data_IF_211969140132
#
_entry.id   IF_211969140132
#
_cell.length_a   1.000
_cell.length_b   1.000
_cell.length_c   1.000
_cell.angle_alpha   90.00
_cell.angle_beta   90.00
_cell.angle_gamma   90.00
#
_symmetry.space_group_name_H-M   'P 1'
#
loop_
_entity.id
_entity.type
_entity.pdbx_description
1 polymer ?
#
# COMPACT_ATOMS: atom_id res chain seq x y z
N UNK A 1 -27.00 -2.47 -12.53
CA UNK A 1 -27.97 -2.28 -10.88
C UNK A 1 -26.88 -1.62 -10.09
N UNK A 2 -27.47 -0.28 -9.29
CA UNK A 2 -26.47 0.14 -8.45
C UNK A 2 -26.67 -0.16 -7.15
N UNK A 3 -25.55 -0.06 -6.37
CA UNK A 3 -25.46 -0.80 -5.05
C UNK A 3 -24.60 0.20 -3.98
N UNK A 4 -24.94 0.49 -2.73
CA UNK A 4 -24.27 1.46 -1.93
C UNK A 4 -24.48 0.95 -0.78
N UNK A 5 -23.21 0.78 0.02
CA UNK A 5 -22.97 0.12 1.45
C UNK A 5 -22.97 1.39 2.23
N UNK A 6 -23.76 1.39 3.33
CA UNK A 6 -24.39 2.36 4.10
C UNK A 6 -23.12 2.66 5.17
N UNK A 7 -23.33 0.90 6.15
CA UNK A 7 -23.09 0.80 7.42
C UNK A 7 -23.33 -0.35 7.25
N UNK A 8 -21.85 -0.88 8.40
CA UNK A 8 -22.21 -2.81 8.79
C UNK A 8 -22.50 -2.42 10.35
N UNK A 9 -23.00 -2.96 11.40
CA UNK A 9 -23.13 -3.57 12.96
C UNK A 9 -22.66 -5.04 13.14
N UNK A 10 -22.71 -4.98 14.43
CA UNK A 10 -21.55 -6.04 14.95
C UNK A 10 -20.30 -6.81 14.15
N UNK A 11 -19.35 -6.31 13.53
CA UNK A 11 -18.45 -6.73 13.04
C UNK A 11 -17.48 -6.76 14.00
N UNK A 12 -17.67 -5.69 15.06
CA UNK A 12 -16.32 -5.64 16.34
C UNK A 12 -16.29 -6.62 17.02
N UNK A 13 -17.57 -8.11 16.87
CA UNK A 13 -17.48 -9.44 17.39
C UNK A 13 -16.82 -10.22 16.58
N UNK A 14 -16.79 -9.97 15.30
CA UNK A 14 -15.83 -10.83 14.64
C UNK A 14 -14.13 -10.85 14.29
N UNK A 15 -13.54 -9.88 15.57
CA UNK A 15 -12.32 -9.62 16.01
C UNK A 15 -12.09 -9.22 17.08
N UNK A 16 -11.23 -9.18 17.97
CA UNK A 16 -10.73 -8.82 19.20
C UNK A 16 -10.30 -7.48 19.35
N UNK A 17 -9.48 -6.82 18.15
CA UNK A 17 -9.40 -5.85 17.84
C UNK A 17 -10.03 -4.22 18.05
N UNK A 18 -9.32 -3.98 18.82
CA UNK A 18 -10.21 -2.52 19.15
C UNK A 18 -10.51 -1.56 17.84
N UNK A 19 -9.80 -1.51 16.70
CA UNK A 19 -9.87 -0.85 15.96
C UNK A 19 -9.41 -1.72 14.81
N UNK A 20 -10.13 -1.92 14.05
CA UNK A 20 -9.89 -2.33 12.30
C UNK A 20 -10.93 -2.22 11.23
N UNK A 21 -10.53 -1.88 10.01
CA UNK A 21 -11.31 -1.32 8.82
C UNK A 21 -11.95 -2.50 8.01
N UNK A 22 -13.10 -2.93 8.43
CA UNK A 22 -13.80 -3.88 7.17
C UNK A 22 -13.43 -3.33 5.86
N UNK A 23 -13.06 -4.77 5.44
CA UNK A 23 -13.25 -4.17 3.88
C UNK A 23 -14.62 -4.98 3.50
N UNK A 24 -15.18 -4.66 2.38
CA UNK A 24 -16.88 -5.20 2.11
C UNK A 24 -16.47 -5.29 0.25
N UNK A 25 -16.14 -6.76 -0.10
CA UNK A 25 -16.92 -6.76 -1.52
C UNK A 25 -18.21 -7.26 -1.83
N UNK A 26 -18.53 -6.89 -2.71
CA UNK A 26 -19.48 -7.08 -3.55
C UNK A 26 -19.26 -8.03 -5.04
N UNK A 27 -19.68 -9.16 -5.09
CA UNK A 27 -19.52 -9.94 -6.27
C UNK A 27 -20.54 -11.09 -6.78
N UNK A 28 -20.64 -10.75 -8.00
CA UNK A 28 -21.96 -11.20 -8.57
C UNK A 28 -21.71 -12.69 -9.40
N UNK A 29 -22.18 -13.46 -9.23
CA UNK A 29 -22.04 -14.80 -9.74
C UNK A 29 -22.30 -15.24 -10.77
N UNK A 30 -21.52 -15.70 -11.92
CA UNK A 30 -22.21 -16.20 -13.19
C UNK A 30 -22.62 -17.68 -13.30
N UNK A 31 -24.06 -17.29 -13.95
CA UNK A 31 -24.45 -18.96 -14.35
C UNK A 31 -23.73 -19.88 -14.68
N UNK A 32 -22.93 -19.48 -15.09
CA UNK A 32 -21.69 -20.41 -16.09
C UNK A 32 -20.56 -20.99 -15.05
N UNK A 33 -21.21 -21.55 -14.33
CA UNK A 33 -20.04 -22.20 -13.09
C UNK A 33 -18.47 -22.49 -13.16
N UNK A 34 -17.58 -22.23 -12.71
CA UNK A 34 -16.69 -22.09 -12.98
C UNK A 34 -15.73 -21.13 -13.91
N UNK A 35 -15.98 -19.94 -13.00
CA UNK A 35 -14.95 -18.69 -13.77
C UNK A 35 -14.06 -18.54 -12.57
N UNK A 36 -12.82 -18.82 -12.85
CA UNK A 36 -11.51 -18.15 -12.11
C UNK A 36 -12.06 -16.86 -11.25
N UNK A 37 -12.07 -16.92 -10.25
CA UNK A 37 -12.77 -15.75 -8.89
C UNK A 37 -12.10 -14.27 -9.31
N UNK A 38 -10.74 -14.15 -9.75
CA UNK A 38 -10.62 -13.16 -10.00
C UNK A 38 -10.94 -11.90 -10.95
N UNK A 39 -11.40 -12.57 -11.96
CA UNK A 39 -11.89 -12.03 -13.55
C UNK A 39 -13.28 -11.31 -13.35
N UNK A 40 -14.18 -11.68 -12.45
CA UNK A 40 -15.36 -11.40 -12.26
C UNK A 40 -15.86 -9.78 -11.66
N UNK A 41 -16.48 -8.56 -12.17
CA UNK A 41 -16.35 -7.59 -11.58
C UNK A 41 -16.69 -7.64 -9.89
N UNK A 42 -15.72 -7.21 -9.60
CA UNK A 42 -16.13 -6.81 -7.80
C UNK A 42 -15.70 -5.56 -7.26
N UNK A 43 -16.48 -5.23 -7.00
CA UNK A 43 -16.59 -4.20 -6.18
C UNK A 43 -16.10 -4.17 -4.70
N UNK A 44 -15.18 -3.37 -4.42
CA UNK A 44 -14.39 -2.95 -2.55
C UNK A 44 -14.38 -1.93 -2.33
N UNK A 45 -15.07 -2.07 -0.94
CA UNK A 45 -15.21 -0.60 -0.14
C UNK A 45 -15.15 -0.75 1.18
N UNK A 46 -13.77 0.05 1.79
CA UNK A 46 -13.62 0.44 2.81
C UNK A 46 -14.36 0.84 3.77
N UNK A 47 -14.86 0.47 5.23
CA UNK A 47 -15.73 0.76 6.09
C UNK A 47 -14.60 1.55 7.24
N UNK A 48 -14.80 2.45 7.82
CA UNK A 48 -14.71 3.18 9.07
C UNK A 48 -14.14 2.33 9.96
N UNK A 49 -13.84 2.45 11.24
CA UNK A 49 -13.35 1.35 12.86
C UNK A 49 -14.82 1.19 12.75
N UNK A 50 -15.57 2.14 13.06
CA UNK A 50 -17.13 2.19 13.26
C UNK A 50 -18.17 1.89 12.85
N UNK A 51 -18.00 0.92 11.43
CA UNK A 51 -18.48 0.49 10.48
C UNK A 51 -19.16 1.15 9.57
N UNK A 52 -19.17 2.53 9.89
CA UNK A 52 -19.68 3.67 8.94
C UNK A 52 -18.90 3.74 7.36
N UNK A 53 -19.44 3.95 6.26
CA UNK A 53 -19.06 4.00 5.05
C UNK A 53 -18.49 5.39 4.77
N UNK A 54 -17.69 5.72 4.94
CA UNK A 54 -16.80 7.40 4.81
C UNK A 54 -17.35 7.32 2.98
N UNK A 55 -17.26 6.45 1.95
CA UNK A 55 -17.81 6.84 0.77
C UNK A 55 -19.81 6.40 1.03
N UNK A 56 -20.40 7.13 1.58
CA UNK A 56 -22.01 6.94 1.36
C UNK A 56 -22.42 7.98 0.06
N UNK A 57 -21.64 8.29 -0.91
CA UNK A 57 -22.21 8.98 -2.24
C UNK A 57 -21.88 8.16 -3.14
N UNK A 58 -21.17 7.27 -2.77
CA UNK A 58 -20.51 6.08 -3.82
C UNK A 58 -21.31 5.38 -4.22
N UNK A 59 -22.28 5.26 -5.32
CA UNK A 59 -23.21 4.22 -5.83
C UNK A 59 -22.34 3.08 -7.07
N UNK A 60 -21.77 2.13 -6.79
CA UNK A 60 -21.06 1.34 -8.02
C UNK A 60 -22.25 0.71 -8.53
N UNK A 61 -22.14 0.58 -9.94
CA UNK A 61 -23.21 0.13 -10.59
C UNK A 61 -22.66 -1.55 -11.45
N UNK A 62 -23.64 -2.65 -11.46
CA UNK A 62 -22.87 -4.27 -11.81
C UNK A 62 -23.92 -3.88 -12.91
N UNK A 63 -23.18 -4.15 -14.23
CA UNK A 63 -24.32 -4.20 -15.20
C UNK A 63 -24.30 -5.55 -15.29
N UNK A 64 -25.00 -6.14 -16.49
CA UNK A 64 -25.29 -7.77 -17.05
C UNK A 64 -26.25 -8.16 -15.70
N UNK A 65 -26.60 -7.90 -14.98
CA UNK A 65 -27.59 -8.49 -13.46
C UNK A 65 -28.55 -9.03 -13.67
N UNK A 66 -29.06 -10.39 -13.85
CA UNK A 66 -30.50 -10.53 -13.42
C UNK A 66 -31.18 -10.71 -12.51
N UNK A 67 -32.44 -10.76 -12.23
CA UNK A 67 -33.05 -10.68 -10.94
C UNK A 67 -32.73 -12.30 -10.60
N UNK A 68 -32.46 -13.55 -11.47
CA UNK A 68 -31.77 -14.57 -10.91
C UNK A 68 -30.35 -14.83 -10.59
N UNK A 69 -29.64 -13.26 -11.13
CA UNK A 69 -28.50 -13.14 -10.05
C UNK A 69 -28.08 -13.61 -8.97
N UNK A 70 -26.97 -14.22 -8.20
CA UNK A 70 -26.40 -14.56 -7.13
C UNK A 70 -25.66 -13.54 -6.78
N UNK A 71 -25.72 -12.61 -5.91
CA UNK A 71 -24.51 -11.60 -5.27
C UNK A 71 -23.89 -12.36 -3.87
N UNK A 72 -22.82 -12.18 -3.83
CA UNK A 72 -22.00 -12.96 -2.91
C UNK A 72 -21.09 -11.15 -2.29
N UNK A 73 -21.63 -11.35 -1.07
CA UNK A 73 -21.28 -10.41 -0.27
C UNK A 73 -19.80 -10.97 0.76
N UNK A 74 -19.26 -10.37 0.79
CA UNK A 74 -18.14 -10.76 1.46
C UNK A 74 -17.23 -9.90 2.30
N UNK A 75 -16.82 -9.87 3.76
CA UNK A 75 -16.32 -9.07 4.46
C UNK A 75 -14.66 -9.91 4.78
N UNK A 76 -13.87 -8.42 4.55
CA UNK A 76 -12.76 -9.18 4.75
C UNK A 76 -11.68 -7.78 5.88
N UNK A 77 -10.60 -8.72 6.45
CA UNK A 77 -10.01 -8.03 7.50
C UNK A 77 -8.69 -8.17 6.81
N UNK A 78 -7.82 -6.38 6.91
CA UNK A 78 -6.60 -6.66 6.44
C UNK A 78 -5.96 -5.89 7.62
N UNK A 79 -4.79 -6.91 8.56
CA UNK A 79 -4.19 -6.44 9.11
C UNK A 79 -3.12 -5.26 9.09
N UNK A 80 -3.15 -4.02 10.06
CA UNK A 80 -2.35 -2.59 9.87
C UNK A 80 -1.29 -2.71 10.19
N UNK A 81 -0.55 -3.66 10.51
CA UNK A 81 0.97 -3.24 10.24
C UNK A 81 1.80 -3.03 9.43
N UNK A 82 2.74 -2.04 9.67
CA UNK A 82 3.25 -1.80 8.17
C UNK A 82 4.04 -2.84 7.45
N UNK A 83 3.88 -3.94 7.63
CA UNK A 83 4.81 -5.19 6.74
C UNK A 83 4.09 -5.20 5.32
N UNK A 84 4.72 -4.86 4.09
CA UNK A 84 4.01 -4.12 2.63
C UNK A 84 4.47 -6.22 2.72
N UNK A 85 2.26 -6.59 1.75
CA UNK A 85 2.20 -8.12 1.50
C UNK A 85 1.11 -8.59 2.31
N UNK A 86 0.73 -8.39 3.21
CA UNK A 86 -0.43 -8.66 4.07
C UNK A 86 -1.95 -9.17 3.48
N UNK A 87 -2.15 -10.46 3.17
CA UNK A 87 -2.97 -11.57 2.87
C UNK A 87 -4.15 -10.95 3.60
N UNK A 88 -5.58 -10.20 2.56
CA UNK A 88 -7.02 -10.60 3.06
C UNK A 88 -7.11 -11.35 3.90
N UNK A 89 -7.97 -11.60 4.64
CA UNK A 89 -8.13 -12.87 5.72
C UNK A 89 -10.10 -12.51 5.53
N UNK A 90 -10.85 -13.81 4.97
CA UNK A 90 -12.18 -13.82 5.07
C UNK A 90 -13.06 -13.82 6.45
N UNK A 91 -13.65 -12.89 6.83
CA UNK A 91 -14.05 -13.17 8.23
C UNK A 91 -15.47 -13.41 8.04
N UNK A 92 -16.33 -12.73 7.69
CA UNK A 92 -18.00 -13.09 7.13
C UNK A 92 -17.80 -13.38 5.70
N UNK A 93 -19.17 -13.90 5.48
CA UNK A 93 -19.90 -13.46 4.02
C UNK A 93 -21.38 -14.05 3.95
N UNK A 94 -21.92 -13.73 2.87
CA UNK A 94 -23.40 -13.56 2.67
C UNK A 94 -23.70 -13.59 1.08
N UNK A 95 -24.38 -14.83 1.00
CA UNK A 95 -25.16 -15.19 -0.35
C UNK A 95 -26.52 -14.95 -0.54
N UNK A 96 -27.27 -14.11 -1.47
CA UNK A 96 -28.72 -13.84 -1.93
C UNK A 96 -28.82 -13.59 -3.38
N UNK A 97 -29.74 -14.11 -3.42
CA UNK A 97 -30.45 -13.58 -4.79
C UNK A 97 -30.67 -11.88 -4.79
N UNK A 98 -30.45 -11.65 -6.30
CA UNK A 98 -30.74 -10.18 -6.35
C UNK A 98 -32.15 -10.22 -6.38
N UNK A 99 -33.31 -10.62 -6.50
CA UNK A 99 -34.60 -10.74 -6.21
C UNK A 99 -35.15 -10.37 -5.15
N UNK A 100 -34.34 -11.30 -4.27
CA UNK A 100 -34.39 -11.89 -2.86
C UNK A 100 -34.30 -10.25 -2.14
N UNK A 101 -33.06 -9.60 -2.18
CA UNK A 101 -32.87 -8.43 -2.14
C UNK A 101 -33.16 -7.22 -2.60
N UNK A 102 -34.05 -6.79 -3.55
CA UNK A 102 -34.71 -6.13 -4.30
C UNK A 102 -36.05 -6.37 -2.98
N UNK A 103 -36.96 -7.62 -3.31
CA UNK A 103 -38.29 -7.64 -2.41
C UNK A 103 -37.55 -7.39 -0.86
N UNK A 104 -37.17 -7.66 -0.28
CA UNK A 104 -36.31 -7.25 0.65
C UNK A 104 -36.12 -5.96 1.38
N UNK A 105 -35.98 -5.31 0.11
CA UNK A 105 -35.70 -3.55 0.40
C UNK A 105 -36.81 -2.73 0.15
N UNK A 106 -37.33 -3.47 -0.83
CA UNK A 106 -39.47 -2.92 -1.02
C UNK A 106 -40.17 -3.35 0.41
N UNK A 107 -39.62 -4.14 1.27
CA UNK A 107 -40.39 -4.82 2.23
C UNK A 107 -39.99 -3.80 3.64
N UNK A 108 -38.57 -3.97 3.99
CA UNK A 108 -37.86 -2.59 4.42
C UNK A 108 -37.91 -1.26 4.41
N UNK A 109 -38.39 -0.49 3.15
CA UNK A 109 -38.08 0.52 2.92
C UNK A 109 -36.57 1.55 2.24
N UNK A 110 -36.14 1.83 2.60
CA UNK A 110 -35.13 2.99 1.90
C UNK A 110 -33.54 2.20 2.04
N UNK A 111 -33.46 1.10 3.16
CA UNK A 111 -32.28 0.46 3.52
C UNK A 111 -32.69 -1.35 3.80
N UNK A 112 -31.70 -2.10 3.10
CA UNK A 112 -31.89 -3.55 3.31
C UNK A 112 -30.76 -3.60 4.32
N UNK A 113 -30.94 -4.57 5.55
CA UNK A 113 -30.04 -5.00 6.96
C UNK A 113 -30.05 -6.55 6.11
N UNK A 114 -28.68 -6.96 5.50
CA UNK A 114 -28.10 -8.17 4.88
C UNK A 114 -27.59 -9.11 6.18
N UNK A 115 -27.85 -10.43 6.66
CA UNK A 115 -27.10 -10.99 7.70
C UNK A 115 -26.48 -11.78 7.11
N UNK A 116 -24.69 -11.37 7.85
CA UNK A 116 -23.44 -12.06 7.49
C UNK A 116 -23.41 -13.22 7.97
N UNK A 117 -22.92 -14.59 7.41
CA UNK A 117 -22.79 -15.83 8.13
C UNK A 117 -21.14 -16.14 8.37
N UNK A 118 -20.68 -15.97 9.77
CA UNK A 118 -19.91 -15.76 10.48
C UNK A 118 -18.34 -17.23 10.03
N UNK A 119 -17.60 -17.46 9.37
CA UNK A 119 -16.60 -18.13 9.19
C UNK A 119 -16.45 -19.20 10.56
N UNK A 120 -16.67 -20.82 10.37
CA UNK A 120 -16.99 -21.21 11.71
C UNK A 120 -15.49 -21.30 12.82
N UNK A 121 -14.24 -21.10 12.50
CA UNK A 121 -13.04 -20.78 13.10
C UNK A 121 -13.24 -19.48 14.14
N UNK A 122 -14.37 -18.49 13.93
CA UNK A 122 -14.72 -17.54 14.77
C UNK A 122 -15.97 -17.99 15.86
N UNK A 123 -16.94 -19.21 15.39
CA UNK A 123 -18.22 -19.56 16.14
C UNK A 123 -17.60 -19.71 17.56
N UNK A 124 -16.47 -20.10 18.13
CA UNK A 124 -16.35 -20.22 19.76
C UNK A 124 -16.56 -18.90 19.93
N UNK A 125 -16.46 -17.91 19.58
CA UNK A 125 -16.22 -16.90 20.37
C UNK A 125 -17.82 -15.78 20.45
N UNK A 126 -19.00 -16.37 19.51
CA UNK A 126 -19.92 -15.68 19.52
C UNK A 126 -20.42 -16.27 20.43
N UNK A 127 -20.26 -17.55 21.54
CA UNK A 127 -21.01 -18.27 22.45
C UNK A 127 -21.26 -17.14 23.38
N UNK A 128 -20.57 -16.43 24.18
CA UNK A 128 -20.62 -14.97 24.98
C UNK A 128 -21.40 -13.78 24.13
N UNK A 129 -21.93 -13.56 23.13
CA UNK A 129 -22.40 -12.55 22.50
C UNK A 129 -24.37 -12.35 23.42
N UNK A 130 -24.67 -11.57 23.69
CA UNK A 130 -25.81 -11.25 23.96
C UNK A 130 -26.82 -12.14 23.03
N UNK A 131 -27.65 -13.15 23.38
CA UNK A 131 -28.82 -13.49 22.47
C UNK A 131 -29.20 -12.13 21.31
N UNK A 132 -28.79 -12.04 20.13
CA UNK A 132 -29.80 -11.34 19.48
C UNK A 132 -28.89 -10.47 18.50
N UNK A 133 -27.14 -10.34 18.73
CA UNK A 133 -26.20 -9.34 17.86
C UNK A 133 -25.36 -10.14 16.90
N UNK A 134 -26.14 -10.34 15.70
CA UNK A 134 -25.27 -10.56 14.70
C UNK A 134 -24.85 -9.60 13.96
N UNK A 135 -24.03 -10.07 13.05
CA UNK A 135 -23.40 -9.34 12.28
C UNK A 135 -24.54 -8.89 11.02
N UNK A 136 -24.59 -7.43 10.63
CA UNK A 136 -25.26 -7.05 9.40
C UNK A 136 -24.89 -5.97 8.60
N UNK A 137 -25.13 -6.03 7.39
CA UNK A 137 -24.51 -5.11 6.74
C UNK A 137 -25.91 -4.15 5.94
N UNK A 138 -26.30 -2.81 6.30
CA UNK A 138 -27.21 -2.34 5.67
C UNK A 138 -26.70 -1.67 4.51
N UNK A 139 -27.35 -2.54 3.43
CA UNK A 139 -27.45 -1.74 2.13
C UNK A 139 -28.43 -0.86 1.43
N UNK A 140 -28.44 -0.23 0.29
CA UNK A 140 -29.35 0.02 -0.51
C UNK A 140 -28.88 -0.20 -2.22
N UNK A 141 -30.09 -0.81 -2.34
CA UNK A 141 -30.08 -1.38 -4.10
C UNK A 141 -30.88 -0.34 -4.69
N UNK A 142 -30.44 0.29 -6.22
CA UNK A 142 -31.39 0.77 -7.09
C UNK A 142 -31.22 0.50 -8.48
N UNK A 143 -32.11 -0.07 -8.65
CA UNK A 143 -33.27 -0.60 -9.86
C UNK A 143 -32.22 0.39 -11.00
N UNK A 144 -31.92 -0.02 -11.89
CA UNK A 144 -31.64 1.02 -13.20
C UNK A 144 -32.97 1.91 -13.20
N UNK A 145 -33.23 3.73 -13.72
CA UNK A 145 -33.77 4.39 -13.67
C UNK A 145 -34.09 4.12 -15.12
N UNK A 146 -33.59 3.02 -16.37
CA UNK A 146 -33.67 3.30 -17.38
C UNK A 146 -34.66 2.09 -18.14
N UNK A 147 -35.06 1.37 -17.49
CA UNK A 147 -36.55 0.32 -17.54
C UNK A 147 -37.43 1.12 -17.41
N UNK A 148 -38.20 1.73 -17.85
CA UNK A 148 -39.59 1.82 -17.94
C UNK A 148 -39.83 0.52 -19.18
N UNK A 149 -39.94 -0.90 -18.19
CA UNK A 149 -40.04 -1.48 -18.89
C UNK A 149 -41.32 -1.94 -19.07
N UNK A 150 -41.70 -2.04 -20.60
CA UNK A 150 -43.04 -1.98 -21.35
C UNK A 150 -43.31 -3.85 -20.47
N UNK A 151 -44.30 -3.76 -19.46
CA UNK A 151 -44.80 -4.68 -18.96
C UNK A 151 -46.00 -5.12 -20.29
N UNK A 152 -45.94 -5.17 -21.30
CA UNK A 152 -47.29 -5.46 -21.92
C UNK A 152 -48.15 -6.39 -20.96
N UNK A 153 -49.09 -5.28 -20.50
CA UNK A 153 -49.85 -5.49 -19.56
C UNK A 153 -50.94 -6.40 -20.75
N UNK A 154 -51.09 -7.63 -20.47
CA UNK A 154 -52.37 -8.05 -21.25
C UNK A 154 -53.48 -7.77 -21.22
N UNK A 155 -54.18 -7.44 -21.48
CA UNK A 155 -55.41 -6.57 -21.73
C UNK A 155 -56.51 -7.27 -20.76
N UNK A 156 -56.56 -7.41 -19.84
CA UNK A 156 -58.56 -7.56 -18.93
C UNK A 156 -58.98 -6.41 -19.21
N UNK A 157 -60.35 -6.82 -19.89
CA UNK A 157 -61.46 -5.89 -20.45
C UNK A 157 -61.86 -6.35 -18.83
N UNK A 158 -62.27 -4.96 -18.04
CA UNK A 158 -63.54 -5.37 -17.22
C UNK A 158 -63.74 -3.28 -17.04
N UNK A 159 -64.76 -3.24 -17.49
CA UNK A 159 -65.62 -1.91 -17.31
C UNK A 159 -65.79 -1.39 -15.62
N UNK A 160 -65.15 -0.12 -15.65
CA UNK A 160 -66.28 0.42 -14.34
C UNK A 160 -65.73 1.89 -14.14
N UNK A 161 -66.65 2.92 -14.50
CA UNK A 161 -66.76 4.24 -14.60
C UNK A 161 -66.37 4.24 -12.98
N UNK A 162 -65.93 5.58 -12.43
CA UNK A 162 -66.48 6.62 -11.98
C UNK A 162 -65.35 7.85 -11.58
N UNK A 163 -66.28 8.96 -11.45
CA UNK A 163 -65.64 10.69 -11.76
C UNK A 163 -64.87 11.33 -10.29
N UNK A 164 -64.60 12.57 -10.72
CA UNK A 164 -64.04 13.31 -9.69
C UNK A 164 -63.01 13.73 -8.56
N UNK A 165 -62.87 15.09 -9.08
CA UNK A 165 -62.56 16.23 -8.43
C UNK A 165 -61.50 16.42 -7.55
N UNK A 166 -60.64 17.73 -8.08
CA UNK A 166 -59.46 18.39 -7.18
C UNK A 166 -59.39 18.70 -6.10
N UNK A 167 -58.40 18.73 -5.38
CA UNK A 167 -57.83 19.84 -5.24
C UNK A 167 -56.54 19.96 -4.25
N UNK A 168 -55.82 20.72 -4.61
CA UNK A 168 -54.56 21.03 -3.79
C UNK A 168 -54.95 21.63 -2.63
N UNK A 169 -53.54 21.49 -1.41
CA UNK A 169 -53.48 22.49 -0.77
C UNK A 169 -51.76 22.46 -0.39
N UNK A 170 -51.00 23.91 -0.36
CA UNK A 170 -50.24 24.83 0.29
C UNK A 170 -49.00 23.83 0.88
N UNK A 171 -48.14 24.03 1.13
CA UNK A 171 -46.69 24.53 1.76
C UNK A 171 -46.57 25.15 2.84
N UNK A 172 -45.92 24.29 4.05
CA UNK A 172 -45.79 25.09 5.30
C UNK A 172 -44.37 25.82 5.37
N UNK A 173 -43.85 27.01 5.62
CA UNK A 173 -42.88 27.75 5.82
C UNK A 173 -42.67 27.51 7.06
N UNK A 174 -41.45 26.91 7.93
CA UNK A 174 -41.28 27.17 9.53
C UNK A 174 -39.77 27.98 9.44
N UNK A 175 -39.96 29.04 9.75
CA UNK A 175 -38.50 30.04 10.55
C UNK A 175 -37.93 29.26 11.44
N UNK A 176 -36.76 29.56 12.11
CA UNK A 176 -36.05 29.86 12.73
C UNK A 176 -35.62 28.70 14.01
N UNK A 177 -34.61 28.28 14.61
CA UNK A 177 -34.35 28.79 15.71
C UNK A 177 -32.64 28.16 15.40
N UNK A 178 -32.10 29.11 16.18
CA UNK A 178 -30.20 29.16 16.25
C UNK A 178 -30.01 28.85 17.81
N UNK A 179 -29.84 27.07 18.16
CA UNK A 179 -29.19 27.47 19.61
C UNK A 179 -28.00 26.46 19.11
N UNK A 180 -26.13 27.52 19.55
CA UNK A 180 -25.25 27.16 19.48
C UNK A 180 -25.16 26.45 20.55
N UNK A 181 -24.53 24.99 21.00
CA UNK A 181 -24.81 24.31 21.87
C UNK A 181 -23.12 24.82 22.17
N UNK A 182 -22.59 25.57 23.03
CA UNK A 182 -20.88 25.52 23.30
C UNK A 182 -21.00 24.39 24.39
N UNK A 183 -20.12 23.36 23.38
CA UNK A 183 -19.41 22.09 24.20
C UNK A 183 -18.35 22.78 24.77
N UNK A 184 -17.68 22.29 26.14
CA UNK A 184 -16.47 22.70 27.35
C UNK A 184 -15.49 22.39 26.61
N UNK A 185 -14.21 22.50 26.23
CA UNK A 185 -13.07 21.61 26.11
C UNK A 185 -12.38 20.46 26.86
N UNK A 186 -12.39 19.69 26.12
CA UNK A 186 -11.36 18.36 27.29
C UNK A 186 -10.45 18.69 27.93
N UNK A 187 -10.34 18.10 29.42
CA UNK A 187 -9.21 18.54 30.19
C UNK A 187 -8.14 17.78 29.89
N UNK A 188 -7.04 18.48 30.17
CA UNK A 188 -5.99 18.02 30.15
C UNK A 188 -5.15 16.52 30.30
N UNK A 189 -6.24 16.33 31.57
CA UNK A 189 -5.99 14.44 32.12
C UNK A 189 -6.17 13.37 31.30
N UNK A 190 -6.79 13.24 29.77
CA UNK A 190 -6.74 12.27 29.66
C UNK A 190 -5.08 11.48 28.50
N UNK A 191 -4.60 12.57 27.83
CA UNK A 191 -3.40 12.14 27.39
C UNK A 191 -2.52 11.46 27.97
N UNK A 192 -2.27 11.38 29.33
CA UNK A 192 -1.26 10.71 29.89
C UNK A 192 -0.95 9.27 30.30
N UNK A 193 -2.26 8.49 29.65
CA UNK A 193 -2.46 6.87 29.78
C UNK A 193 -1.84 6.05 28.67
N UNK A 194 -1.16 6.57 28.08
CA UNK A 194 -0.43 6.17 26.62
C UNK A 194 0.95 6.10 26.61
N UNK A 195 1.43 5.54 27.43
CA UNK A 195 2.48 4.55 27.65
C UNK A 195 2.86 3.63 28.68
N UNK A 196 2.63 2.68 28.03
CA UNK A 196 3.42 1.78 28.53
C UNK A 196 4.04 0.74 27.74
N UNK A 197 5.22 0.23 27.66
CA UNK A 197 5.94 -0.42 26.74
C UNK A 197 5.92 -1.68 27.06
N UNK A 198 5.14 -2.39 25.92
CA UNK A 198 4.73 -3.97 25.80
C UNK A 198 6.28 -4.92 25.54
N UNK A 199 6.84 -5.40 26.70
CA UNK A 199 7.75 -6.59 26.11
C UNK A 199 7.36 -7.86 25.55
N UNK A 200 7.86 -7.69 24.45
CA UNK A 200 7.26 -9.17 23.46
C UNK A 200 8.37 -10.19 24.10
N UNK A 201 8.60 -11.35 24.68
CA UNK A 201 8.59 -12.36 24.88
C UNK A 201 7.99 -13.12 23.82
N UNK A 202 9.20 -13.98 23.01
CA UNK A 202 8.67 -14.27 21.46
C UNK A 202 9.84 -16.36 21.97
N UNK A 203 9.85 -16.69 22.82
CA UNK A 203 10.04 -17.97 22.73
C UNK A 203 9.18 -18.75 21.77
N UNK A 204 9.72 -19.11 21.29
CA UNK A 204 8.89 -20.81 20.49
C UNK A 204 9.94 -21.69 19.73
N UNK A 205 10.66 -22.65 20.59
CA UNK A 205 11.09 -24.22 20.27
C UNK A 205 11.36 -23.98 18.73
N UNK A 206 13.24 -24.63 18.73
CA UNK A 206 13.95 -24.99 18.03
C UNK A 206 13.16 -26.59 17.43
N UNK A 207 12.90 -27.16 16.63
CA UNK A 207 12.46 -28.54 16.18
C UNK A 207 14.08 -28.62 15.30
N UNK A 208 14.49 -30.45 15.35
CA UNK A 208 15.61 -30.41 14.11
C UNK A 208 15.06 -31.04 13.09
N UNK A 209 15.96 -30.48 12.18
CA UNK A 209 15.96 -30.93 11.10
C UNK A 209 17.03 -31.99 10.58
N UNK A 210 16.42 -32.67 10.09
CA UNK A 210 16.59 -33.95 9.24
C UNK A 210 16.72 -33.32 8.02
N UNK A 211 18.09 -33.83 7.45
CA UNK A 211 18.83 -33.70 6.57
C UNK A 211 18.75 -34.54 5.38
N UNK A 212 17.69 -34.41 4.32
CA UNK A 212 16.99 -35.59 3.23
C UNK A 212 18.14 -34.22 2.37
N UNK A 213 19.27 -35.00 1.47
CA UNK A 213 20.20 -34.36 0.22
C UNK A 213 19.38 -34.95 -1.25
N UNK A 214 18.24 -34.31 -1.33
CA UNK A 214 17.71 -34.73 -2.82
C UNK A 214 17.11 -33.51 -3.70
N UNK A 215 17.38 -32.69 -3.27
CA UNK A 215 16.49 -31.42 -3.34
C UNK A 215 16.83 -30.16 -4.31
N UNK A 216 18.46 -29.79 -3.62
CA UNK A 216 19.05 -28.66 -4.42
C UNK A 216 19.97 -28.44 -5.48
N UNK A 217 19.30 -29.13 -6.30
CA UNK A 217 19.55 -28.53 -8.17
C UNK A 217 18.41 -28.69 -8.72
N UNK A 218 16.95 -28.32 -8.26
CA UNK A 218 16.36 -27.24 -9.00
C UNK A 218 15.83 -25.97 -7.74
N UNK A 219 16.13 -25.55 -7.79
CA UNK A 219 15.93 -24.23 -6.90
C UNK A 219 14.84 -23.11 -7.80
N UNK A 220 13.33 -23.56 -8.09
CA UNK A 220 12.46 -22.87 -8.70
C UNK A 220 12.77 -21.29 -8.16
N UNK A 221 12.75 -20.39 -9.59
CA UNK A 221 12.59 -18.93 -9.23
C UNK A 221 11.69 -18.73 -8.23
N UNK A 222 12.78 -18.23 -7.12
CA UNK A 222 11.89 -17.76 -6.11
C UNK A 222 11.15 -16.17 -5.56
N UNK A 223 11.29 -15.53 -6.84
CA UNK A 223 10.23 -14.47 -7.19
C UNK A 223 8.90 -14.64 -7.95
N UNK A 224 8.03 -14.87 -7.84
CA UNK A 224 7.12 -14.91 -8.43
C UNK A 224 7.42 -13.75 -9.78
N UNK A 225 7.56 -13.80 -10.77
CA UNK A 225 7.18 -13.16 -11.91
C UNK A 225 6.19 -13.13 -12.55
N UNK A 226 5.04 -12.33 -11.69
CA UNK A 226 4.09 -11.79 -12.58
C UNK A 226 4.59 -10.56 -13.27
N UNK A 227 5.25 -11.22 -14.68
CA UNK A 227 4.96 -10.09 -15.33
C UNK A 227 4.36 -10.81 -16.78
N UNK A 228 3.47 -10.99 -16.83
CA UNK A 228 2.46 -11.45 -17.75
C UNK A 228 2.73 -10.25 -18.09
N UNK A 229 3.28 -10.34 -19.23
CA UNK A 229 3.65 -9.00 -20.30
C UNK A 229 2.53 -8.53 -21.32
N UNK A 230 1.23 -8.43 -20.60
CA UNK A 230 0.10 -7.73 -21.57
C UNK A 230 1.09 -6.45 -22.64
N UNK A 231 1.38 -7.56 -23.70
CA UNK A 231 1.74 -6.45 -24.25
C UNK A 231 1.57 -4.83 -24.51
N UNK A 232 1.94 -3.76 -23.84
CA UNK A 232 1.63 -2.68 -23.71
C UNK A 232 1.18 -2.04 -25.60
N UNK A 233 0.08 -1.71 -25.75
CA UNK A 233 -0.49 -0.84 -26.99
C UNK A 233 1.09 -0.41 -27.12
N UNK A 234 1.51 -0.09 -28.63
CA UNK A 234 2.99 -0.28 -29.22
C UNK A 234 3.36 1.12 -28.76
N UNK A 235 4.04 1.59 -27.71
CA UNK A 235 4.24 2.95 -27.31
C UNK A 235 5.68 2.50 -27.84
N UNK A 236 6.25 4.32 -28.19
CA UNK A 236 7.28 3.98 -29.04
C UNK A 236 8.11 3.90 -28.27
N UNK A 237 9.75 3.00 -28.47
CA UNK A 237 10.27 2.68 -28.12
C UNK A 237 11.03 4.03 -27.64
N UNK A 238 11.52 3.45 -25.92
CA UNK A 238 12.12 4.64 -25.08
C UNK A 238 13.60 4.48 -25.42
N UNK A 239 13.99 5.75 -25.44
CA UNK A 239 15.39 6.01 -26.23
C UNK A 239 16.20 6.18 -24.52
N UNK A 240 17.43 5.98 -24.88
CA UNK A 240 18.70 5.73 -24.09
C UNK A 240 18.78 6.76 -22.92
N UNK A 241 18.32 8.10 -23.13
CA UNK A 241 18.50 9.21 -22.27
C UNK A 241 17.28 8.99 -21.32
N UNK A 242 16.14 8.35 -21.93
CA UNK A 242 14.96 8.40 -21.49
C UNK A 242 14.88 7.56 -20.50
N UNK A 243 15.03 6.07 -20.52
CA UNK A 243 15.94 5.34 -19.46
C UNK A 243 16.78 5.35 -18.10
N UNK A 244 17.74 6.18 -18.56
CA UNK A 244 17.96 6.85 -17.55
C UNK A 244 17.33 7.61 -16.32
N UNK A 245 16.61 8.51 -17.24
CA UNK A 245 15.68 9.48 -16.48
C UNK A 245 14.40 8.67 -15.88
N UNK A 246 14.42 7.72 -16.86
CA UNK A 246 13.46 6.88 -15.60
C UNK A 246 13.70 5.58 -14.58
N UNK A 247 15.23 6.11 -14.45
CA UNK A 247 15.71 5.20 -13.56
C UNK A 247 16.00 5.72 -12.33
N UNK A 248 16.25 7.33 -12.23
CA UNK A 248 16.38 8.10 -11.45
C UNK A 248 15.45 9.02 -11.14
N UNK A 249 14.10 8.83 -11.67
CA UNK A 249 13.19 9.48 -11.87
C UNK A 249 11.35 8.65 -11.70
N UNK A 250 10.55 9.72 -11.49
CA UNK A 250 8.94 8.46 -12.01
C UNK A 250 8.95 9.02 -13.24
N UNK A 251 9.67 9.16 -13.95
CA UNK A 251 9.07 8.98 -15.46
C UNK A 251 8.81 8.22 -16.29
N UNK A 252 8.98 7.07 -15.90
CA UNK A 252 7.97 5.85 -16.16
C UNK A 252 6.47 6.17 -16.12
N UNK A 253 6.13 6.52 -14.86
CA UNK A 253 5.42 6.08 -13.89
C UNK A 253 4.40 7.49 -14.39
N UNK A 254 4.46 8.86 -14.68
CA UNK A 254 4.30 9.81 -15.09
C UNK A 254 3.75 9.78 -16.16
N UNK A 255 4.51 9.08 -17.55
CA UNK A 255 4.14 9.12 -18.91
C UNK A 255 2.78 8.30 -19.05
N UNK A 256 2.63 7.12 -18.10
CA UNK A 256 1.48 6.34 -18.32
C UNK A 256 0.06 7.06 -17.26
N UNK A 257 -0.59 7.09 -18.32
CA UNK A 257 -1.64 8.24 -17.70
C UNK A 257 -2.35 7.26 -16.65
N UNK A 258 -2.73 6.35 -16.82
CA UNK A 258 -3.43 5.54 -15.81
C UNK A 258 -2.67 4.94 -14.31
N UNK A 259 -1.42 5.56 -14.03
CA UNK A 259 -0.77 5.55 -12.90
C UNK A 259 -0.30 6.81 -12.43
N UNK A 260 -0.75 7.87 -13.77
CA UNK A 260 -0.04 9.53 -13.35
C UNK A 260 -0.27 9.72 -11.98
N UNK A 261 -1.79 10.01 -11.46
CA UNK A 261 -2.05 10.26 -9.41
C UNK A 261 -1.55 9.57 -8.80
N UNK A 262 -1.04 7.98 -8.83
CA UNK A 262 -0.29 7.14 -7.86
C UNK A 262 0.82 7.93 -7.92
N UNK A 263 1.59 8.19 -9.09
CA UNK A 263 2.99 8.27 -9.15
C UNK A 263 2.92 9.98 -8.77
N UNK A 264 2.45 10.85 -8.69
CA UNK A 264 2.64 12.23 -8.45
C UNK A 264 2.00 12.46 -7.04
N UNK A 265 1.35 11.65 -6.18
CA UNK A 265 1.39 11.29 -4.79
C UNK A 265 2.17 10.82 -4.38
N UNK A 266 2.91 9.80 -4.57
CA UNK A 266 4.28 9.36 -4.48
C UNK A 266 5.34 10.51 -4.24
N UNK A 267 5.27 11.43 -5.47
CA UNK A 267 6.24 12.40 -5.84
C UNK A 267 6.33 13.49 -4.59
N UNK A 268 4.67 14.24 -4.46
CA UNK A 268 4.21 15.09 -3.08
C UNK A 268 4.72 14.92 -1.72
N UNK A 269 4.88 13.25 -1.65
CA UNK A 269 5.02 13.17 0.03
C UNK A 269 7.18 12.75 -0.40
N UNK A 270 7.42 12.42 -1.05
CA UNK A 270 8.72 12.40 -1.03
C UNK A 270 9.44 13.75 -1.40
N UNK A 271 8.56 14.86 -1.61
CA UNK A 271 8.81 16.35 -1.59
C UNK A 271 8.57 16.88 -0.19
N UNK A 272 7.64 16.82 0.80
CA UNK A 272 7.39 16.64 1.72
C UNK A 272 8.45 16.40 2.88
N UNK A 273 8.73 15.01 2.72
CA UNK A 273 10.44 14.83 3.17
C UNK A 273 11.39 14.68 3.18
N UNK A 274 12.02 15.17 1.99
CA UNK A 274 13.02 16.26 1.54
C UNK A 274 13.29 17.27 2.26
N UNK A 275 11.90 17.91 2.22
CA UNK A 275 12.07 19.66 2.54
C UNK A 275 12.31 19.60 3.93
N UNK A 276 11.25 18.36 4.95
CA UNK A 276 11.36 18.50 6.20
C UNK A 276 13.30 18.28 6.68
N UNK A 277 14.01 17.11 5.56
CA UNK A 277 15.46 16.92 6.23
C UNK A 277 16.49 17.52 5.82
N UNK A 278 15.98 18.67 4.38
CA UNK A 278 16.60 19.88 4.18
C UNK A 278 16.53 20.90 5.28
N UNK A 279 15.23 20.91 5.82
CA UNK A 279 15.54 22.16 7.14
C UNK A 279 15.67 21.43 8.25
N UNK A 280 15.66 20.10 8.50
CA UNK A 280 16.91 19.83 10.02
C UNK A 280 18.05 20.31 9.65
N UNK A 281 18.93 19.45 8.21
CA UNK A 281 20.54 20.07 8.03
C UNK A 281 20.74 21.68 8.36
N UNK A 282 19.74 22.56 7.65
CA UNK A 282 19.66 23.75 7.39
C UNK A 282 19.75 24.11 9.33
N UNK A 283 19.20 23.61 9.70
CA UNK A 283 19.54 24.08 11.70
C UNK A 283 20.61 23.50 12.16
N UNK A 284 20.87 22.18 11.60
CA UNK A 284 22.54 22.16 11.71
C UNK A 284 23.63 23.11 11.37
N UNK A 285 23.37 23.06 10.21
CA UNK A 285 24.56 23.99 9.41
C UNK A 285 24.51 25.53 10.16
N UNK A 286 23.49 26.03 10.52
CA UNK A 286 23.13 26.94 11.39
C UNK A 286 23.65 27.02 12.71
N UNK A 287 23.23 26.02 13.53
CA UNK A 287 23.81 25.82 14.90
C UNK A 287 25.56 26.06 14.76
N UNK A 288 25.88 25.46 13.54
CA UNK A 288 27.37 25.12 13.48
C UNK A 288 27.54 26.65 13.57
N UNK A 289 27.18 27.60 12.31
CA UNK A 289 27.66 28.83 12.37
C UNK A 289 27.83 29.38 13.78
N UNK A 290 26.59 28.98 14.28
CA UNK A 290 26.67 29.93 15.64
C UNK A 290 27.63 29.38 16.90
N UNK A 291 28.47 28.80 16.57
CA UNK A 291 30.04 28.42 17.81
C UNK A 291 30.58 29.68 17.29
N UNK A 292 30.95 30.82 18.48
CA UNK A 292 31.04 31.97 18.40
C UNK A 292 33.19 31.60 18.10
N UNK A 293 33.64 32.46 16.57
CA UNK A 293 34.99 32.61 17.05
C UNK A 293 35.82 32.71 18.39
N UNK A 294 36.49 32.06 18.76
CA UNK A 294 37.02 31.52 20.48
C UNK A 294 36.31 30.17 20.27
N UNK A 295 35.75 29.34 20.44
CA UNK A 295 35.57 28.48 20.96
C UNK A 295 37.00 27.10 20.59
N UNK A 296 36.51 26.43 20.94
CA UNK A 296 37.92 25.01 21.40
C UNK A 296 38.61 24.55 20.28
N UNK A 297 37.73 24.72 18.87
CA UNK A 297 37.95 24.13 18.00
C UNK A 297 38.90 25.74 16.60
N UNK A 298 40.05 25.51 16.71
CA UNK A 298 40.63 26.16 15.29
C UNK A 298 40.24 25.47 14.13
N UNK A 299 38.81 26.10 13.74
CA UNK A 299 38.14 25.77 12.07
C UNK A 299 39.00 25.98 10.79
N UNK A 300 39.27 25.21 9.99
CA UNK A 300 39.99 25.34 9.12
C UNK A 300 39.41 26.36 7.95
N UNK A 301 40.16 26.67 7.00
CA UNK A 301 39.10 27.64 6.29
C UNK A 301 38.75 26.43 4.72
N UNK A 302 38.72 25.31 4.73
CA UNK A 302 39.04 24.25 4.21
C UNK A 302 37.11 23.78 4.80
N UNK A 303 36.92 23.59 5.88
CA UNK A 303 36.20 23.12 6.71
C UNK A 303 34.98 24.18 6.73
N UNK A 304 35.35 25.09 6.39
CA UNK A 304 34.51 26.57 6.59
C UNK A 304 33.68 26.97 4.87
N UNK A 305 34.54 26.28 3.68
CA UNK A 305 34.23 26.10 2.74
C UNK A 305 33.27 25.01 2.33
N UNK A 306 32.99 24.00 3.35
CA UNK A 306 32.11 22.48 2.90
C UNK A 306 30.90 23.26 3.80
N UNK A 307 30.91 23.80 4.94
CA UNK A 307 30.04 24.37 5.70
C UNK A 307 29.08 25.25 4.73
N UNK A 308 29.32 25.90 4.16
CA UNK A 308 29.36 27.27 3.47
C UNK A 308 28.33 26.55 2.38
N UNK A 309 28.94 25.57 1.44
CA UNK A 309 28.58 24.53 -0.02
C UNK A 309 26.93 24.03 0.98
N UNK A 310 27.34 23.27 2.15
CA UNK A 310 26.06 22.60 2.44
C UNK A 310 24.99 23.49 2.85
N UNK A 311 25.65 24.62 3.88
CA UNK A 311 24.38 25.96 4.06
C UNK A 311 23.96 26.11 2.78
N UNK A 312 24.58 26.40 1.47
CA UNK A 312 24.22 27.16 0.23
C UNK A 312 23.22 25.85 -0.71
N UNK A 313 23.64 24.67 -0.32
CA UNK A 313 23.01 23.64 -1.56
C UNK A 313 21.19 23.23 -0.44
N UNK A 314 21.25 23.13 1.26
CA UNK A 314 20.22 23.12 2.12
C UNK A 314 19.14 24.38 1.46
N UNK A 315 19.45 26.10 1.68
CA UNK A 315 18.61 27.08 1.11
C UNK A 315 18.71 26.38 -0.22
N UNK A 316 18.98 27.03 -1.19
CA UNK A 316 18.37 26.36 -2.84
C UNK A 316 17.36 25.04 -2.69
N UNK A 317 17.92 24.12 -1.85
CA UNK A 317 17.13 22.67 -1.73
C UNK A 317 15.60 23.13 -1.34
N UNK A 318 15.66 24.22 -0.16
CA UNK A 318 14.30 24.28 0.66
C UNK A 318 13.01 25.27 -0.29
N UNK A 319 13.72 26.33 -0.83
CA UNK A 319 13.28 27.29 -1.50
C UNK A 319 12.81 26.35 -2.90
N UNK A 320 13.17 25.65 -3.59
CA UNK A 320 13.00 24.33 -4.81
C UNK A 320 11.49 23.96 -3.94
N UNK A 321 11.70 23.25 -2.91
CA UNK A 321 10.84 22.20 -2.05
C UNK A 321 9.73 23.09 -2.04
N UNK A 322 10.09 24.35 -1.71
CA UNK A 322 8.74 25.29 -1.30
C UNK A 322 7.78 25.61 -2.13
N UNK A 323 8.63 25.70 -3.79
CA UNK A 323 7.64 26.21 -4.63
C UNK A 323 7.29 25.16 -5.11
N UNK A 324 7.90 23.79 -5.63
CA UNK A 324 6.93 22.53 -6.04
C UNK A 324 5.97 22.12 -5.39
N UNK A 325 6.11 22.38 -3.81
CA UNK A 325 5.36 21.93 -2.76
C UNK A 325 3.91 23.19 -2.91
N UNK A 326 4.00 24.47 -2.83
CA UNK A 326 3.24 25.80 -2.75
C UNK A 326 2.68 25.80 -4.98
N UNK A 327 3.42 25.59 -5.59
CA UNK A 327 2.75 24.92 -7.13
C UNK A 327 1.86 24.14 -7.28
N UNK A 328 2.59 23.11 -6.79
CA UNK A 328 1.78 21.94 -6.86
C UNK A 328 -0.35 20.97 -5.87
N UNK A 329 0.68 21.56 -4.33
CA UNK A 329 -0.43 20.95 -3.65
C UNK A 329 -2.17 21.78 -3.57
N UNK A 330 -1.77 23.11 -4.11
CA UNK A 330 -3.61 23.77 -4.68
C UNK A 330 -3.87 23.60 -6.03
N UNK A 331 -3.61 22.11 -6.44
CA UNK A 331 -4.34 22.39 -7.80
C UNK A 331 -4.70 21.03 -7.98
N UNK A 332 -6.09 20.87 -8.99
CA UNK A 332 -7.02 19.95 -9.14
C UNK A 332 -6.06 18.89 -9.97
N UNK A 333 -5.67 17.74 -9.57
CA UNK A 333 -5.14 16.87 -10.61
C UNK A 333 -5.00 16.89 -12.07
N UNK A 334 -6.33 17.34 -13.06
CA UNK A 334 -6.19 17.39 -14.04
C UNK A 334 -5.44 18.81 -14.48
N UNK A 335 -5.30 19.80 -13.77
CA UNK A 335 -4.40 21.17 -13.85
C UNK A 335 -3.00 20.98 -13.80
N UNK A 336 -2.55 20.09 -12.91
CA UNK A 336 -1.57 19.64 -12.63
C UNK A 336 -0.79 19.00 -13.65
N UNK A 337 -1.61 17.75 -14.20
CA UNK A 337 -1.45 17.24 -15.39
C UNK A 337 -0.43 17.96 -16.37
N UNK A 338 -1.57 18.98 -17.07
CA UNK A 338 -1.37 19.94 -17.85
C UNK A 338 -0.46 20.87 -17.85
N UNK A 339 0.03 21.28 -16.30
CA UNK A 339 1.57 21.92 -16.54
C UNK A 339 2.31 21.30 -15.95
N UNK A 340 2.38 19.51 -15.54
CA UNK A 340 3.88 18.97 -15.13
C UNK A 340 4.18 18.73 -16.98
N UNK A 341 3.78 18.75 -17.87
CA UNK A 341 3.72 18.85 -19.22
C UNK A 341 4.92 19.89 -20.10
N UNK A 342 5.78 19.85 -20.52
CA UNK A 342 7.10 20.73 -20.54
C UNK A 342 6.94 21.26 -21.83
N UNK A 343 7.14 21.79 -22.85
CA UNK A 343 7.21 22.56 -24.24
C UNK A 343 7.01 21.87 -25.32
N UNK A 344 7.49 20.48 -24.71
CA UNK A 344 7.48 19.20 -26.00
C UNK A 344 6.36 18.24 -26.01
N UNK A 345 5.32 18.65 -25.23
CA UNK A 345 4.56 18.14 -24.40
C UNK A 345 4.65 16.37 -23.90
N UNK A 346 6.04 16.61 -22.88
CA UNK A 346 6.75 15.39 -22.74
C UNK A 346 6.72 15.64 -20.90
N UNK A 347 7.17 14.70 -20.17
CA UNK A 347 7.11 15.05 -18.81
C UNK A 347 8.73 15.23 -18.00
N UNK A 348 9.42 15.03 -19.33
CA UNK A 348 10.60 15.51 -19.34
C UNK A 348 11.70 15.90 -18.61
N UNK A 349 11.29 17.09 -18.27
CA UNK A 349 12.11 18.31 -18.00
C UNK A 349 11.55 18.41 -16.43
N UNK A 350 9.96 17.89 -16.42
CA UNK A 350 8.98 17.91 -15.19
C UNK A 350 10.05 16.91 -14.10
N UNK A 351 10.14 15.48 -14.40
CA UNK A 351 10.74 14.65 -13.72
C UNK A 351 12.24 14.79 -13.08
N UNK A 352 12.71 15.77 -13.88
CA UNK A 352 14.44 16.10 -14.07
C UNK A 352 14.19 17.12 -12.94
N UNK A 353 13.30 18.19 -13.02
CA UNK A 353 13.42 19.39 -11.94
C UNK A 353 12.78 19.15 -10.65
N UNK A 354 11.66 18.21 -11.18
CA UNK A 354 11.31 17.34 -9.57
C UNK A 354 11.95 16.99 -8.45
N UNK A 355 13.73 16.48 -8.95
CA UNK A 355 14.55 15.43 -8.08
C UNK A 355 15.34 17.03 -7.87
N UNK A 356 15.79 17.65 -8.10
CA UNK A 356 16.37 18.80 -7.62
C UNK A 356 16.52 19.05 -6.05
N UNK A 357 15.41 18.86 -5.52
CA UNK A 357 15.65 19.26 -3.60
C UNK A 357 15.88 18.01 -3.42
N UNK A 358 16.38 16.39 -3.55
CA UNK A 358 16.93 15.37 -3.85
C UNK A 358 18.36 15.65 -3.73
N UNK A 359 18.90 16.26 -4.38
CA UNK A 359 20.28 16.51 -5.52
C UNK A 359 21.16 17.13 -4.39
N UNK A 360 20.14 18.83 -4.22
CA UNK A 360 20.72 19.60 -3.07
C UNK A 360 20.45 18.18 -1.64
N UNK A 361 19.73 18.03 -1.25
CA UNK A 361 19.63 17.42 -0.16
C UNK A 361 21.23 16.56 0.20
N UNK A 362 21.18 15.56 -1.25
CA UNK A 362 22.61 14.75 -1.09
C UNK A 362 23.78 15.57 -1.18
N UNK A 363 23.86 16.42 -2.03
CA UNK A 363 25.04 17.22 -1.78
C UNK A 363 25.26 18.05 -0.54
N UNK A 364 24.41 18.82 -0.10
CA UNK A 364 24.17 19.00 1.56
C UNK A 364 24.67 18.18 2.18
N UNK A 365 23.92 16.86 2.35
CA UNK A 365 24.39 15.71 3.00
C UNK A 365 25.94 15.69 3.18
N UNK A 366 26.75 15.75 2.06
CA UNK A 366 27.58 15.00 1.57
C UNK A 366 28.35 16.25 2.05
N UNK A 367 28.75 17.29 1.53
CA UNK A 367 29.91 18.28 1.98
C UNK A 367 29.61 18.45 3.50
N UNK A 368 28.43 18.41 4.30
CA UNK A 368 28.55 18.18 5.63
C UNK A 368 28.97 17.57 6.50
N UNK A 369 28.89 15.70 5.48
CA UNK A 369 29.80 14.85 5.90
C UNK A 369 31.31 14.90 5.79
N UNK A 370 31.66 15.71 4.84
CA UNK A 370 32.98 16.46 4.33
C UNK A 370 33.65 17.40 5.85
N UNK A 371 32.76 18.37 5.66
CA UNK A 371 32.81 18.70 6.96
C UNK A 371 33.30 18.22 8.25
N UNK A 372 32.55 17.27 8.89
CA UNK A 372 32.38 16.86 9.80
C UNK A 372 33.82 15.68 9.90
N UNK A 373 34.63 14.72 8.94
CA UNK A 373 35.55 14.10 8.41
C UNK A 373 36.49 15.01 8.78
N UNK A 374 36.73 16.69 8.06
CA UNK A 374 37.84 17.12 8.32
C UNK A 374 38.05 18.01 10.17
N UNK A 375 37.02 18.32 10.48
CA UNK A 375 37.15 18.35 11.83
C UNK A 375 37.35 17.05 12.79
N UNK A 376 36.58 16.14 12.05
CA UNK A 376 37.04 14.91 13.30
C UNK A 376 38.92 14.39 12.78
N UNK A 377 39.44 14.51 11.80
CA UNK A 377 40.55 14.41 10.81
C UNK A 377 41.40 15.56 12.01
N UNK A 378 41.38 16.74 12.14
CA UNK A 378 42.19 17.55 12.87
C UNK A 378 42.27 17.38 14.54
N UNK A 379 41.29 16.57 15.16
CA UNK A 379 41.02 16.41 16.52
C UNK A 379 41.71 14.93 16.94
N UNK A 380 41.26 13.74 15.79
CA UNK A 380 41.61 12.53 15.96
C UNK A 380 41.95 11.63 15.02
N UNK A 381 42.68 11.90 14.06
CA UNK A 381 42.49 11.04 12.94
C UNK A 381 42.85 9.67 12.88
N UNK A 382 43.93 9.20 14.09
CA UNK A 382 43.85 7.48 14.34
C UNK A 382 42.39 6.86 14.22
N UNK A 383 41.80 7.43 15.28
CA UNK A 383 40.46 7.14 15.85
C UNK A 383 39.48 7.27 14.68
N UNK A 384 39.13 8.33 13.87
CA UNK A 384 38.72 8.10 12.59
C UNK A 384 38.67 7.54 11.52
N UNK A 385 40.44 6.82 11.31
CA UNK A 385 40.31 5.56 10.70
C UNK A 385 40.12 4.41 11.33
N UNK A 386 40.19 4.10 12.81
CA UNK A 386 39.94 2.99 13.05
C UNK A 386 38.13 2.60 13.06
N UNK A 387 37.26 3.76 13.31
CA UNK A 387 35.80 3.92 13.26
C UNK A 387 35.50 4.00 12.06
N UNK A 388 36.26 4.37 11.24
CA UNK A 388 35.37 4.30 9.64
C UNK A 388 36.41 2.67 8.81
N UNK A 389 37.12 2.30 9.53
CA UNK A 389 37.76 0.89 9.08
C UNK A 389 36.65 -0.43 9.73
N UNK A 390 36.15 0.02 11.07
CA UNK A 390 35.03 -1.01 11.82
C UNK A 390 33.35 -0.84 11.47
N UNK A 391 33.36 0.55 10.86
CA UNK A 391 32.07 0.54 9.77
C UNK A 391 32.09 0.15 8.48
N UNK A 392 33.26 0.24 7.57
CA UNK A 392 33.23 -0.59 6.12
C UNK A 392 33.53 -2.08 6.40
N UNK A 393 34.27 -2.39 7.44
CA UNK A 393 33.94 -4.12 7.55
C UNK A 393 32.98 -4.21 8.07
N UNK A 394 31.93 -3.59 8.67
CA UNK A 394 30.21 -4.54 9.29
C UNK A 394 29.45 -3.75 7.91
N UNK A 395 29.56 -2.83 6.81
CA UNK A 395 28.75 -2.94 6.18
C UNK A 395 29.19 -3.71 4.79
N UNK A 396 30.51 -4.18 4.65
CA UNK A 396 30.69 -5.55 3.98
C UNK A 396 30.43 -6.63 4.26
N UNK A 397 30.41 -6.80 5.93
CA UNK A 397 30.28 -8.26 6.82
C UNK A 397 29.10 -8.93 5.58
N UNK A 398 28.09 -8.27 5.05
CA UNK A 398 26.81 -8.84 3.99
C UNK A 398 27.64 -9.64 2.78
N UNK A 399 28.04 -9.38 2.40
CA UNK A 399 28.97 -9.56 0.92
C UNK A 399 30.30 -10.59 1.17
N UNK A 400 30.94 -10.29 2.58
CA UNK A 400 31.57 -10.96 2.97
C UNK A 400 31.15 -12.77 3.06
N UNK A 401 30.08 -12.88 3.99
CA UNK A 401 29.39 -13.84 4.44
C UNK A 401 28.70 -14.64 3.31
N UNK A 402 28.44 -13.74 2.18
CA UNK A 402 27.48 -14.11 0.88
C UNK A 402 28.72 -14.65 -0.27
N UNK A 403 29.85 -13.97 0.10
CA UNK A 403 30.85 -14.68 -0.77
C UNK A 403 31.54 -16.23 0.35
N UNK A 404 31.59 -16.23 0.90
CA UNK A 404 32.35 -17.37 2.17
C UNK A 404 31.28 -18.02 1.82
N UNK A 405 30.04 -18.10 2.03
CA UNK A 405 28.97 -19.03 1.46
C UNK A 405 29.10 -19.55 0.25
N UNK A 406 29.54 -18.82 -1.04
CA UNK A 406 29.40 -19.11 -2.09
C UNK A 406 30.56 -19.93 -2.46
N UNK A 407 31.65 -19.33 -1.73
CA UNK A 407 33.23 -20.27 -2.00
C UNK A 407 33.33 -21.35 -1.44
N UNK A 408 32.80 -21.76 -0.38
CA UNK A 408 32.54 -22.92 0.25
C UNK A 408 31.81 -24.22 -0.36
N UNK A 409 30.68 -23.48 -1.09
CA UNK A 409 29.06 -24.13 -1.66
C UNK A 409 30.11 -24.27 -2.99
N UNK A 410 31.18 -23.80 -3.71
CA UNK A 410 32.39 -23.92 -4.67
C UNK A 410 33.03 -25.15 -4.38
N UNK A 411 34.00 -24.97 -3.25
CA UNK A 411 34.67 -25.94 -2.64
C UNK A 411 33.82 -27.49 -3.04
N UNK A 412 32.76 -27.29 -1.68
CA UNK A 412 32.17 -28.50 -1.54
C UNK A 412 31.73 -29.72 -2.83
N UNK A 413 31.28 -28.48 -3.63
CA UNK A 413 30.69 -29.05 -5.26
C UNK A 413 32.02 -29.74 -5.83
N UNK A 414 33.37 -28.79 -5.67
CA UNK A 414 34.75 -29.28 -6.63
C UNK A 414 35.17 -30.73 -5.63
N UNK A 415 34.73 -30.71 -4.46
CA UNK A 415 35.43 -31.99 -3.71
C UNK A 415 34.39 -33.30 -3.89
N UNK A 416 33.30 -33.07 -4.19
CA UNK A 416 32.13 -33.58 -4.20
C UNK A 416 32.64 -34.70 -5.94
N UNK A 417 32.97 -33.27 -7.06
CA UNK A 417 33.87 -34.21 -8.22
C UNK A 417 34.88 -34.93 -7.83
N UNK A 418 35.74 -34.43 -7.34
CA UNK A 418 37.02 -35.44 -7.24
C UNK A 418 36.60 -36.38 -6.41
N UNK A 419 36.06 -36.90 -5.45
CA UNK A 419 35.26 -37.84 -4.71
C UNK A 419 34.67 -39.28 -5.70
N UNK A 420 34.07 -38.53 -6.66
CA UNK A 420 33.44 -39.35 -7.66
C UNK A 420 34.33 -39.78 -8.81
N UNK A 421 35.29 -38.88 -9.30
CA UNK A 421 36.67 -39.47 -10.24
C UNK A 421 37.34 -40.62 -9.33
N UNK A 422 37.59 -40.08 -7.57
CA UNK A 422 38.86 -41.15 -6.95
C UNK A 422 37.91 -42.77 -6.74
N UNK A 423 36.48 -42.36 -6.81
CA UNK A 423 35.71 -43.66 -6.41
C UNK A 423 35.36 -44.87 -8.23
N UNK A 424 35.42 -43.87 -9.12
CA UNK A 424 35.70 -44.33 -10.39
C UNK A 424 37.22 -45.58 -10.41
N UNK A 425 37.84 -44.36 -10.08
CA UNK A 425 39.28 -44.96 -10.53
C UNK A 425 39.69 -46.54 -9.47
N UNK A 426 39.85 -46.19 -8.40
CA UNK A 426 39.30 -47.43 -7.13
C UNK A 426 38.50 -48.43 -7.72
N UNK A 427 37.45 -48.26 -8.11
CA UNK A 427 36.21 -49.13 -8.70
C UNK A 427 36.83 -50.12 -9.98
N UNK A 428 37.84 -49.23 -10.48
CA UNK A 428 38.38 -50.08 -11.88
C UNK A 428 39.31 -50.95 -11.50
N UNK A 429 40.02 -50.75 -10.81
CA UNK A 429 40.99 -51.96 -10.20
C UNK A 429 40.43 -53.65 -10.08
N UNK A 430 39.25 -53.12 -9.53
CA UNK A 430 39.11 -54.13 -8.17
C UNK A 430 37.76 -55.14 -9.30
N UNK A 431 37.96 -55.02 -10.48
CA UNK A 431 37.13 -55.84 -11.59
C UNK A 431 38.10 -56.60 -12.53
N UNK A 432 39.22 -56.19 -12.37
CA UNK A 432 40.17 -57.05 -13.17
C UNK A 432 40.85 -58.51 -12.93
N UNK A 433 40.55 -58.34 -11.83
CA UNK A 433 41.81 -59.38 -11.06
C UNK A 433 40.69 -61.32 -11.34
N UNK A 434 39.69 -60.86 -11.95
CA UNK A 434 38.66 -62.12 -11.66
C UNK A 434 38.54 -62.23 -13.11
N UNK A 435 39.14 -62.12 -14.44
CA UNK A 435 39.15 -62.57 -15.54
C UNK A 435 40.27 -63.18 -16.17
N UNK A 436 41.14 -63.52 -16.05
CA UNK A 436 42.74 -64.02 -15.69
C UNK A 436 42.56 -65.86 -15.52
N UNK A 437 41.50 -66.38 -14.84
CA UNK A 437 41.27 -67.89 -14.25
C UNK A 437 40.22 -68.86 -14.87
N UNK A 438 40.20 -68.68 -17.02
CA UNK A 438 39.59 -69.42 -17.58
C UNK A 438 40.77 -70.22 -18.50
#
# INVERSE_FOLDING_TARGET
MGFLVLRSSGLHLLRPEKSWRPIITIQVESKGGSVDCDATPCHETTLGSDGQNPNQKEVFYIHDVSLQSKISIKVWHRSQSKRKGRKKILVANACYMLGDLIKGQNEAGQCLDVRLNTLSSNTKRLKGARLGVWPKLSLRVRLPSTAKLHYEEQPSDDDSLSCCSDSIPSTPRSEGHDDAIILPPPTEQELKRRLQPYMIDSDDEMAPLLTDEAYLNSAPPILPQYSETEKPPDLPAMGVMQRIVASFTMYAELRDESHYERAFSRQQMEWSYVGGLLTALAAVDTAVFSISPGSLFIINPIAQSFIAMSSTACGLGIFCDAWFIFRYNFVPLETARTRSRDMFDSYFFFSLSARVPIICMLLSGLTLMGFLGVVAWTVWPAGLLIMSFVVGMLMSLQFLVFGAWWFVGKVMCAGRKVRKVIKWVVGRDSGEETSNSA
#
